data_IF_233316155077
#
_entry.id   IF_233316155077
#
_cell.length_a   1.000
_cell.length_b   1.000
_cell.length_c   1.000
_cell.angle_alpha   90.00
_cell.angle_beta   90.00
_cell.angle_gamma   90.00
#
_symmetry.space_group_name_H-M   'P 1'
#
loop_
_entity.id
_entity.type
_entity.pdbx_description
1 polymer ?
#
# COMPACT_ATOMS: atom_id res chain seq x y z
N UNK A 1 -3.51 -7.13 12.56
CA UNK A 1 -4.54 -7.37 13.55
C UNK A 1 -5.08 -5.87 13.02
N UNK A 2 -6.88 -6.54 12.56
CA UNK A 2 -7.99 -5.49 11.97
C UNK A 2 -8.65 -4.51 13.04
N UNK A 3 -8.88 -3.48 12.96
CA UNK A 3 -9.95 -2.94 13.62
C UNK A 3 -11.00 -3.33 14.50
N UNK A 4 -11.86 -4.23 13.96
CA UNK A 4 -12.43 -5.22 14.38
C UNK A 4 -12.05 -6.47 15.91
N UNK A 5 -10.75 -6.21 15.65
CA UNK A 5 -9.86 -7.67 16.64
C UNK A 5 -9.86 -6.69 17.71
N UNK A 6 -9.77 -5.76 17.65
CA UNK A 6 -9.31 -4.13 18.71
C UNK A 6 -11.07 -3.81 19.44
N UNK A 7 -11.78 -3.53 18.38
CA UNK A 7 -13.09 -2.99 18.96
C UNK A 7 -13.88 -3.95 18.54
N UNK A 8 -13.60 -5.47 18.49
CA UNK A 8 -14.87 -6.65 18.25
C UNK A 8 -15.46 -6.32 16.99
N UNK A 9 -17.15 -6.67 16.94
CA UNK A 9 -17.73 -6.75 15.81
C UNK A 9 -18.03 -5.49 14.72
N UNK A 10 -17.20 -4.53 15.48
CA UNK A 10 -18.12 -3.02 15.06
C UNK A 10 -16.88 -2.40 14.42
N UNK A 11 -17.22 -1.44 13.45
CA UNK A 11 -16.31 -0.24 12.88
C UNK A 11 -15.52 1.07 14.20
N UNK A 12 -14.74 1.42 14.16
CA UNK A 12 -14.76 2.39 15.08
C UNK A 12 -14.78 4.06 14.24
N UNK A 13 -16.69 4.06 14.80
CA UNK A 13 -17.32 5.32 13.97
C UNK A 13 -16.65 6.09 14.33
N UNK A 14 -16.34 6.41 15.67
CA UNK A 14 -15.96 7.80 15.63
C UNK A 14 -15.08 8.43 15.04
N UNK A 15 -13.96 7.70 14.02
CA UNK A 15 -13.09 7.92 13.30
C UNK A 15 -13.20 7.63 11.56
N UNK A 16 -14.17 7.47 11.86
CA UNK A 16 -14.40 6.43 10.14
C UNK A 16 -13.39 5.62 10.01
N UNK A 17 -13.03 4.93 10.81
CA UNK A 17 -11.97 3.19 10.56
C UNK A 17 -13.07 2.28 10.68
N UNK A 18 -13.01 1.15 9.23
CA UNK A 18 -14.20 -0.02 9.21
C UNK A 18 -13.55 -0.64 10.23
N UNK A 19 -13.82 -2.00 10.32
CA UNK A 19 -13.47 -2.97 11.00
C UNK A 19 -12.70 -4.13 10.22
N UNK A 20 -12.84 -3.90 8.97
CA UNK A 20 -11.42 -4.97 8.05
C UNK A 20 -10.42 -4.13 7.89
N UNK A 21 -10.38 -2.86 8.31
CA UNK A 21 -9.18 -1.59 8.04
C UNK A 21 -7.81 -2.63 9.04
N UNK A 22 -6.73 -2.48 8.42
CA UNK A 22 -5.58 -2.91 9.59
C UNK A 22 -5.52 -1.88 10.39
N UNK A 23 -5.47 -2.39 11.88
CA UNK A 23 -5.03 -1.64 12.69
C UNK A 23 -3.72 -1.57 13.20
N UNK A 24 -3.00 -3.05 13.26
CA UNK A 24 -1.32 -3.04 13.25
C UNK A 24 -1.26 -4.28 12.77
N UNK A 25 -0.28 -3.93 11.76
CA UNK A 25 0.19 -5.14 10.84
C UNK A 25 1.51 -5.64 11.60
N UNK A 26 1.37 -6.60 11.31
CA UNK A 26 1.57 -8.29 12.27
C UNK A 26 1.31 -7.87 13.68
N UNK A 27 0.29 -7.01 13.78
CA UNK A 27 0.01 -7.71 15.53
C UNK A 27 -0.34 -8.52 16.20
N UNK A 28 -0.66 -9.39 15.21
CA UNK A 28 -1.25 -10.62 16.15
C UNK A 28 0.00 -11.57 16.42
N UNK A 29 1.30 -11.40 15.63
CA UNK A 29 2.60 -12.11 15.74
C UNK A 29 2.32 -11.89 17.62
N UNK A 30 2.43 -10.76 17.93
CA UNK A 30 2.87 -10.25 19.82
C UNK A 30 2.40 -11.24 20.52
N UNK A 31 1.38 -11.63 20.55
CA UNK A 31 0.38 -12.34 21.41
C UNK A 31 0.49 -13.86 20.85
N UNK A 32 0.87 -13.89 19.83
CA UNK A 32 0.88 -15.93 19.59
C UNK A 32 2.39 -16.23 20.52
N UNK A 33 1.88 -17.50 20.60
CA UNK A 33 3.10 -18.49 21.28
C UNK A 33 4.28 -19.40 20.03
N UNK A 34 5.01 -19.36 20.16
CA UNK A 34 6.22 -20.20 19.05
C UNK A 34 5.32 -21.20 18.66
N UNK A 35 4.47 -22.38 19.64
CA UNK A 35 3.80 -23.16 18.79
C UNK A 35 2.47 -22.78 17.74
N UNK A 36 2.06 -21.54 17.92
CA UNK A 36 0.84 -21.05 17.37
C UNK A 36 1.37 -20.52 16.14
N UNK A 37 2.06 -19.90 16.02
CA UNK A 37 3.10 -19.33 15.10
C UNK A 37 3.00 -20.60 14.28
N UNK A 38 4.18 -21.68 14.23
CA UNK A 38 4.19 -22.67 13.50
C UNK A 38 3.38 -23.26 12.83
N UNK A 39 2.15 -23.62 13.73
CA UNK A 39 0.86 -24.75 13.19
C UNK A 39 -0.26 -23.06 12.23
N UNK A 40 -0.15 -22.23 12.67
CA UNK A 40 -0.93 -21.41 12.06
C UNK A 40 -0.76 -20.69 10.86
N UNK A 41 0.20 -20.11 11.11
CA UNK A 41 1.09 -19.15 10.12
C UNK A 41 2.16 -19.56 8.80
N UNK A 42 1.40 -19.62 7.99
CA UNK A 42 1.79 -19.60 6.66
C UNK A 42 2.74 -18.80 5.94
N UNK A 43 4.04 -19.22 5.16
CA UNK A 43 4.98 -18.34 4.71
C UNK A 43 4.04 -17.35 3.59
N UNK A 44 2.81 -17.61 3.03
CA UNK A 44 1.97 -16.56 2.15
C UNK A 44 1.76 -15.61 2.92
N UNK A 45 1.05 -16.44 3.82
CA UNK A 45 0.33 -15.35 4.85
C UNK A 45 1.32 -14.08 5.76
N UNK A 46 2.39 -14.70 5.49
CA UNK A 46 3.68 -13.45 6.31
C UNK A 46 3.83 -12.52 4.59
N UNK A 47 4.26 -13.12 3.45
CA UNK A 47 4.48 -12.61 2.44
C UNK A 47 3.22 -11.52 2.40
N UNK A 48 2.20 -12.22 1.84
CA UNK A 48 0.80 -11.11 1.88
C UNK A 48 0.42 -9.93 2.99
N UNK A 49 1.48 -10.59 4.53
CA UNK A 49 0.91 -9.18 5.18
C UNK A 49 2.08 -8.43 5.18
N UNK A 50 3.42 -8.68 4.65
CA UNK A 50 4.01 -7.70 4.34
C UNK A 50 4.02 -7.02 3.05
N UNK A 51 3.55 -7.51 1.70
CA UNK A 51 3.40 -6.41 0.70
C UNK A 51 2.16 -5.33 1.09
N UNK A 52 1.09 -6.20 2.01
CA UNK A 52 -0.03 -4.82 2.23
C UNK A 52 0.31 -3.81 3.47
N UNK A 53 1.11 -4.50 4.02
CA UNK A 53 1.55 -3.40 5.23
C UNK A 53 3.16 -2.20 4.30
N UNK A 54 3.86 -2.54 3.54
CA UNK A 54 4.41 -1.39 2.13
C UNK A 54 3.58 -0.90 1.24
N UNK A 55 2.81 -1.44 0.95
CA UNK A 55 1.50 -0.95 0.31
C UNK A 55 1.01 0.06 0.65
N UNK A 56 0.34 -0.23 2.30
CA UNK A 56 -0.73 0.87 2.84
C UNK A 56 0.23 1.60 3.29
N UNK A 57 1.12 1.71 3.91
CA UNK A 57 2.41 2.97 4.15
C UNK A 57 2.13 3.95 2.92
N UNK A 58 2.62 3.29 1.55
CA UNK A 58 2.90 4.34 0.66
C UNK A 58 1.92 5.06 0.36
N UNK A 59 0.68 4.11 0.20
CA UNK A 59 -0.49 4.70 -0.17
C UNK A 59 -0.88 6.14 0.85
N UNK A 60 -0.45 5.91 2.39
CA UNK A 60 -1.35 6.86 3.27
C UNK A 60 -0.19 8.23 3.02
N UNK A 61 1.51 7.49 2.77
CA UNK A 61 1.97 8.86 2.47
C UNK A 61 2.00 9.90 1.17
N UNK A 62 1.60 8.87 0.00
CA UNK A 62 1.18 9.10 -1.01
C UNK A 62 -0.07 10.34 -1.16
N UNK A 63 -0.97 10.18 -0.14
CA UNK A 63 -2.54 10.49 0.06
C UNK A 63 -1.93 12.06 0.54
N UNK A 64 -1.20 12.17 1.97
CA UNK A 64 -0.68 13.01 2.94
C UNK A 64 0.20 14.12 1.55
N UNK A 65 1.12 13.65 0.85
CA UNK A 65 1.65 14.66 -0.03
C UNK A 65 0.97 15.06 -1.46
N UNK A 66 0.12 14.28 -1.77
CA UNK A 66 -0.83 14.74 -2.86
C UNK A 66 -1.99 15.68 -2.11
N UNK A 67 -2.22 15.84 -0.51
CA UNK A 67 -3.25 16.21 -0.14
C UNK A 67 -2.87 18.03 -0.04
N UNK A 68 -1.75 17.68 0.57
CA UNK A 68 -0.61 19.25 1.23
C UNK A 68 -0.19 19.44 -0.46
N UNK A 69 0.02 19.28 -1.18
CA UNK A 69 0.41 19.73 -3.08
C UNK A 69 -0.74 19.85 -3.89
N UNK A 70 -1.87 19.80 -3.26
CA UNK A 70 -2.78 19.65 -4.20
C UNK A 70 -2.74 18.98 -5.77
N UNK A 71 -1.94 17.48 -5.34
CA UNK A 71 -1.91 16.77 -6.52
C UNK A 71 -3.37 15.80 -6.85
N UNK A 72 -3.82 15.94 -8.23
CA UNK A 72 -4.75 14.96 -8.62
C UNK A 72 -4.16 14.24 -9.06
N UNK A 73 -3.17 14.00 -9.48
CA UNK A 73 -2.73 12.60 -10.58
C UNK A 73 -1.32 12.07 -9.28
N UNK A 74 -1.31 10.97 -9.11
CA UNK A 74 0.11 10.59 -8.38
C UNK A 74 0.61 9.45 -9.02
N UNK A 75 1.91 9.53 -9.45
CA UNK A 75 2.96 8.61 -9.98
C UNK A 75 3.58 7.87 -9.32
N UNK A 76 3.64 6.35 -9.73
CA UNK A 76 4.52 5.57 -8.91
C UNK A 76 5.47 4.64 -9.50
N UNK A 77 6.60 5.05 -9.53
CA UNK A 77 8.18 4.45 -10.47
C UNK A 77 8.78 3.78 -9.56
N UNK A 78 9.61 3.06 -10.56
CA UNK A 78 10.33 1.98 -9.60
C UNK A 78 10.28 0.37 -10.16
N UNK A 79 11.27 -0.49 -9.93
CA UNK A 79 10.65 -2.37 -9.92
C UNK A 79 9.94 -2.44 -8.64
N UNK A 80 10.22 -1.92 -7.51
CA UNK A 80 9.11 -2.59 -6.72
C UNK A 80 7.85 -2.60 -7.06
N UNK A 81 7.22 -1.92 -7.46
CA UNK A 81 6.01 -1.77 -8.07
C UNK A 81 6.17 -2.74 -9.44
N UNK A 82 6.26 -4.03 -9.97
CA UNK A 82 6.22 -4.35 -11.41
C UNK A 82 5.81 -5.86 -10.96
N UNK A 83 3.89 -5.96 -10.28
CA UNK A 83 3.50 -6.66 -10.08
C UNK A 83 1.90 -6.56 -10.04
N UNK A 84 1.18 -6.75 -11.17
CA UNK A 84 0.06 -6.12 -11.91
C UNK A 84 -1.21 -6.30 -10.50
N UNK A 85 -1.07 -7.42 -9.47
CA UNK A 85 -1.87 -7.30 -8.15
C UNK A 85 -1.63 -6.28 -7.35
N UNK A 86 -0.22 -6.11 -7.21
CA UNK A 86 0.18 -4.85 -6.71
C UNK A 86 -0.23 -3.49 -7.40
N UNK A 87 -0.18 -3.51 -8.21
CA UNK A 87 -0.56 -1.89 -8.57
C UNK A 87 -2.07 -2.14 -8.51
N UNK A 88 -2.77 -2.83 -9.06
CA UNK A 88 -4.39 -2.75 -9.31
C UNK A 88 -4.80 -2.66 -7.56
N UNK A 89 -4.48 -3.58 -6.53
CA UNK A 89 -4.35 -3.34 -5.48
C UNK A 89 -4.77 -1.66 -4.87
N UNK A 90 -3.30 -1.32 -5.22
CA UNK A 90 -2.72 -0.03 -4.44
C UNK A 90 -3.59 1.11 -5.19
N UNK A 91 -4.04 1.21 -6.93
CA UNK A 91 -4.93 2.03 -7.25
C UNK A 91 -5.97 2.20 -6.61
N UNK A 92 -6.46 0.86 -6.56
CA UNK A 92 -8.25 1.07 -5.83
C UNK A 92 -8.18 1.54 -4.49
N UNK A 93 -7.14 1.12 -3.49
CA UNK A 93 -6.53 1.66 -2.09
C UNK A 93 -6.72 3.17 -1.67
N UNK A 94 -5.68 3.89 -2.94
CA UNK A 94 -5.74 5.37 -3.06
C UNK A 94 -7.19 5.59 -3.53
N UNK A 95 -7.86 5.20 -4.40
CA UNK A 95 -9.04 5.98 -4.97
C UNK A 95 -9.77 6.16 -3.94
N UNK A 96 -9.99 4.57 -2.50
CA UNK A 96 -10.53 4.78 -1.57
C UNK A 96 -10.31 5.65 -0.55
N UNK A 97 -8.71 5.83 -0.37
CA UNK A 97 -8.60 6.90 0.60
C UNK A 97 -8.31 8.55 0.26
N UNK A 98 -8.55 9.11 -0.80
CA UNK A 98 -8.57 10.01 -1.49
C UNK A 98 -10.17 10.26 -1.94
N UNK A 99 -11.53 9.64 -1.23
CA UNK A 99 -12.14 9.68 -1.90
C UNK A 99 -12.36 10.02 -3.01
N UNK A 100 -11.30 8.95 -3.68
CA UNK A 100 -12.19 9.47 -5.46
C UNK A 100 -11.14 10.77 -5.84
N UNK A 101 -10.49 11.67 -4.93
CA UNK A 101 -10.19 12.62 -5.88
C UNK A 101 -9.10 13.55 -6.07
N UNK A 102 -8.67 12.14 -6.20
CA UNK A 102 -7.15 11.67 -6.48
C UNK A 102 -6.65 10.59 -7.14
N UNK A 103 -6.11 9.90 -8.24
CA UNK A 103 -5.59 8.72 -8.99
C UNK A 103 -4.46 8.65 -8.89
N UNK A 104 -3.97 7.39 -8.50
CA UNK A 104 -2.66 6.65 -8.87
C UNK A 104 -2.53 5.97 -10.08
N UNK A 105 -1.35 6.06 -10.49
CA UNK A 105 -0.88 6.18 -12.06
C UNK A 105 0.25 5.13 -11.87
N UNK A 106 0.21 4.10 -12.94
CA UNK A 106 1.59 3.30 -13.05
C UNK A 106 2.11 3.50 -14.95
N UNK A 107 2.84 3.79 -14.89
CA UNK A 107 3.22 4.21 -16.53
C UNK A 107 3.86 2.50 -16.74
N UNK A 108 3.91 2.16 -18.76
CA UNK A 108 4.43 1.09 -19.05
C UNK A 108 6.00 0.37 -18.33
N UNK A 109 6.48 1.78 -18.49
CA UNK A 109 7.78 1.50 -18.52
C UNK A 109 8.70 1.73 -16.83
N UNK A 110 8.14 2.26 -16.01
CA UNK A 110 8.09 2.77 -14.51
C UNK A 110 9.46 2.29 -13.92
N UNK A 111 10.44 1.30 -14.31
CA UNK A 111 11.71 1.08 -13.83
C UNK A 111 12.75 1.57 -15.06
N UNK A 112 12.39 1.94 -16.02
CA UNK A 112 13.51 2.71 -16.69
C UNK A 112 13.35 3.77 -17.20
N UNK A 113 12.70 4.65 -16.35
CA UNK A 113 12.32 6.33 -16.40
C UNK A 113 14.03 7.19 -16.16
N UNK A 114 14.78 6.24 -15.78
CA UNK A 114 15.73 6.78 -14.93
C UNK A 114 17.03 6.80 -16.07
N UNK A 115 17.29 5.45 -16.78
CA UNK A 115 17.68 4.93 -17.43
C UNK A 115 17.68 6.13 -18.89
N UNK A 116 16.72 5.68 -19.58
CA UNK A 116 16.07 6.34 -20.51
C UNK A 116 15.90 7.88 -20.54
N UNK A 117 16.38 8.85 -19.02
CA UNK A 117 16.40 10.05 -18.90
C UNK A 117 17.91 10.69 -19.22
N UNK A 118 18.67 9.17 -19.00
CA UNK A 118 20.64 9.30 -18.96
C UNK A 118 20.69 9.26 -20.88
N UNK A 119 19.82 8.50 -21.46
CA UNK A 119 19.85 8.22 -22.84
C UNK A 119 19.71 9.40 -23.45
N UNK A 120 18.54 9.57 -23.45
CA UNK A 120 18.51 11.54 -23.91
C UNK A 120 19.00 12.71 -23.73
N UNK A 121 19.76 12.48 -22.13
CA UNK A 121 20.94 13.83 -22.35
C UNK A 121 22.25 13.63 -22.56
N UNK A 122 22.35 12.27 -23.51
CA UNK A 122 23.44 11.94 -24.27
C UNK A 122 23.47 11.83 -25.37
N UNK A 123 22.02 12.01 -26.09
CA UNK A 123 21.67 11.86 -27.34
C UNK A 123 21.59 13.68 -27.51
N UNK A 124 22.65 14.30 -28.00
CA UNK A 124 21.95 15.80 -28.85
C UNK A 124 21.04 15.35 -30.04
N UNK A 125 19.78 15.43 -29.83
CA UNK A 125 18.74 15.62 -30.60
C UNK A 125 18.24 16.53 -31.28
#
# INVERSE_FOLDING_TARGET
MSVGDIYGSSAYEGVGLGKNMIASSFGRLKDASPGEISENINASDISRSLITLIAANNLIFSRLVAKMENIKRVVWIGSHIDLPEYMQMSEQGFARLTNQEAELIFPTYTSFLGSLGLLLSQSNF
#
